data_IF_364473782260
#
_entry.id   IF_364473782260
#
_cell.length_a   1.000
_cell.length_b   1.000
_cell.length_c   1.000
_cell.angle_alpha   90.00
_cell.angle_beta   90.00
_cell.angle_gamma   90.00
#
_symmetry.space_group_name_H-M   'P 1'
#
loop_
_entity.id
_entity.type
_entity.pdbx_description
1 polymer ?
#
# COMPACT_ATOMS: atom_id res chain seq x y z
N UNK A 1 -12.97 -23.26 6.85
CA UNK A 1 -11.41 -22.50 7.36
C UNK A 1 -11.89 -21.51 8.91
N UNK A 2 -10.61 -21.12 9.69
CA UNK A 2 -10.66 -20.76 11.18
C UNK A 2 -10.65 -19.33 10.77
N UNK A 3 -11.23 -18.56 10.70
CA UNK A 3 -10.99 -16.77 10.41
C UNK A 3 -10.11 -16.77 11.75
N UNK A 4 -9.41 -15.66 11.14
CA UNK A 4 -8.26 -15.43 12.21
C UNK A 4 -8.86 -13.89 12.88
N UNK A 5 -8.55 -14.26 14.18
CA UNK A 5 -9.25 -13.10 15.27
C UNK A 5 -8.53 -11.83 15.03
N UNK A 6 -7.19 -11.63 14.41
CA UNK A 6 -6.50 -10.26 14.55
C UNK A 6 -5.73 -10.22 12.90
N UNK A 7 -5.60 -9.20 12.24
CA UNK A 7 -4.76 -9.28 10.95
C UNK A 7 -3.54 -9.32 10.87
N UNK A 8 -2.38 -9.49 11.91
CA UNK A 8 -1.04 -9.11 11.94
C UNK A 8 -0.31 -10.79 11.27
N UNK A 9 -1.46 -11.82 11.54
CA UNK A 9 -0.38 -12.62 10.35
C UNK A 9 -0.02 -12.45 9.19
N UNK A 10 -0.79 -10.80 8.72
CA UNK A 10 0.16 -10.64 7.58
C UNK A 10 0.58 -9.21 7.60
N UNK A 11 1.20 -9.22 8.56
CA UNK A 11 2.67 -8.63 8.44
C UNK A 11 3.70 -9.40 8.48
N UNK A 12 4.75 -8.71 7.65
CA UNK A 12 5.94 -9.69 7.75
C UNK A 12 7.32 -8.64 7.65
N UNK A 13 7.53 -8.85 8.92
CA UNK A 13 9.10 -7.72 9.40
C UNK A 13 10.43 -8.39 8.56
N UNK A 14 10.40 -9.26 7.44
CA UNK A 14 11.65 -9.67 6.64
C UNK A 14 11.27 -8.55 5.30
N UNK A 15 10.34 -7.89 4.98
CA UNK A 15 10.59 -7.63 3.68
C UNK A 15 10.61 -5.94 4.19
N UNK A 16 11.24 -5.46 5.42
CA UNK A 16 11.65 -4.34 6.00
C UNK A 16 13.03 -4.04 6.17
N UNK A 17 13.58 -5.75 6.09
CA UNK A 17 15.19 -5.65 6.41
C UNK A 17 15.95 -4.92 5.06
N UNK A 18 17.19 -4.32 5.24
CA UNK A 18 18.09 -3.89 4.36
C UNK A 18 18.43 -5.07 3.46
N UNK A 19 18.32 -4.96 2.05
CA UNK A 19 18.73 -5.56 1.20
C UNK A 19 17.63 -6.76 0.90
N UNK A 20 16.58 -6.44 1.24
CA UNK A 20 15.37 -6.98 0.85
C UNK A 20 14.77 -6.59 -0.68
N UNK A 21 14.83 -7.63 -1.43
CA UNK A 21 13.90 -7.48 -3.08
C UNK A 21 12.77 -8.09 -3.53
N UNK A 22 12.00 -7.29 -3.31
CA UNK A 22 10.54 -7.73 -3.90
C UNK A 22 10.38 -7.47 -5.51
N UNK A 23 10.16 -9.05 -5.80
CA UNK A 23 10.01 -8.37 -7.32
C UNK A 23 8.67 -9.48 -7.38
N UNK A 24 7.39 -7.87 -8.63
CA UNK A 24 6.16 -8.43 -8.55
C UNK A 24 5.81 -8.41 -10.20
N UNK A 25 4.79 -9.19 -10.49
CA UNK A 25 4.13 -8.99 -12.04
C UNK A 25 2.72 -9.06 -11.19
N UNK A 26 2.22 -8.08 -11.74
CA UNK A 26 0.63 -7.82 -11.79
C UNK A 26 -0.24 -7.82 -13.20
N UNK A 27 -1.34 -8.56 -13.27
CA UNK A 27 -2.43 -8.05 -13.76
C UNK A 27 -3.30 -7.35 -13.48
N UNK A 28 -3.80 -6.30 -13.93
CA UNK A 28 -4.57 -5.01 -14.06
C UNK A 28 -5.79 -5.06 -14.20
N UNK A 29 -6.94 -4.74 -14.13
CA UNK A 29 -8.12 -4.75 -14.74
C UNK A 29 -8.64 -2.92 -14.12
N UNK A 30 -9.22 -2.56 -15.18
CA UNK A 30 -9.71 -0.84 -15.33
C UNK A 30 -10.87 -1.05 -15.81
N UNK A 31 -11.87 -0.51 -15.24
CA UNK A 31 -13.25 -0.36 -15.50
C UNK A 31 -14.09 -1.85 -16.50
N UNK A 32 -13.79 -2.85 -16.00
CA UNK A 32 -13.63 -4.57 -16.43
C UNK A 32 -13.01 -4.29 -18.15
N UNK A 33 -12.29 -3.75 -17.83
CA UNK A 33 -10.97 -4.38 -19.13
C UNK A 33 -9.60 -4.97 -18.54
N UNK A 34 -8.93 -5.64 -19.23
CA UNK A 34 -7.71 -6.05 -19.23
C UNK A 34 -6.66 -5.56 -19.32
N UNK A 35 -5.60 -4.66 -18.80
CA UNK A 35 -4.53 -4.19 -19.13
C UNK A 35 -3.35 -5.00 -19.22
N UNK A 36 -2.34 -4.45 -20.06
CA UNK A 36 -0.97 -5.29 -19.63
C UNK A 36 -0.80 -5.43 -18.59
N UNK A 37 0.07 -6.60 -18.35
CA UNK A 37 0.82 -6.90 -16.72
C UNK A 37 1.84 -5.56 -16.79
N UNK A 38 1.98 -5.02 -15.53
CA UNK A 38 3.18 -4.39 -15.51
C UNK A 38 3.93 -4.84 -14.00
N UNK A 39 5.68 -4.95 -14.24
CA UNK A 39 6.43 -5.54 -13.36
C UNK A 39 6.97 -4.35 -12.39
N UNK A 40 7.50 -4.51 -10.98
CA UNK A 40 7.82 -3.53 -10.01
C UNK A 40 8.63 -4.25 -9.77
N UNK A 41 9.88 -4.15 -9.33
CA UNK A 41 11.07 -4.24 -8.26
C UNK A 41 11.45 -3.35 -7.42
N UNK A 42 11.09 -3.83 -5.71
CA UNK A 42 11.34 -2.96 -4.41
C UNK A 42 12.08 -3.45 -3.65
N UNK A 43 13.18 -2.56 -3.47
CA UNK A 43 14.65 -3.02 -2.79
C UNK A 43 14.95 -2.22 -1.75
N UNK A 44 14.97 -3.38 -0.57
CA UNK A 44 15.21 -1.68 1.08
C UNK A 44 16.56 -1.77 0.90
N UNK A 45 16.52 -0.21 0.40
CA UNK A 45 18.33 0.30 0.34
C UNK A 45 19.23 0.49 1.70
N UNK A 46 18.41 1.15 2.64
CA UNK A 46 18.61 1.41 3.88
C UNK A 46 17.98 2.20 4.66
N UNK A 47 18.76 1.94 5.94
CA UNK A 47 17.96 3.30 7.00
C UNK A 47 18.88 4.48 6.89
N UNK A 48 18.05 5.36 6.71
CA UNK A 48 17.98 6.75 6.80
C UNK A 48 17.55 8.07 7.65
N UNK A 49 18.19 8.90 7.25
CA UNK A 49 17.05 10.18 8.03
C UNK A 49 16.01 10.92 6.84
N UNK A 50 15.06 10.66 7.16
CA UNK A 50 14.37 11.47 6.15
C UNK A 50 13.27 12.91 6.58
N UNK A 51 13.16 13.76 6.42
CA UNK A 51 12.39 14.94 6.79
C UNK A 51 12.23 15.16 8.48
N UNK A 52 13.28 14.65 9.32
CA UNK A 52 13.55 14.54 11.03
C UNK A 52 13.20 13.46 11.45
N UNK A 53 12.70 12.31 10.71
CA UNK A 53 12.67 10.77 11.03
C UNK A 53 13.81 10.01 11.16
N UNK A 54 14.34 9.83 12.20
CA UNK A 54 15.17 8.54 11.88
C UNK A 54 14.76 7.61 11.67
N UNK A 55 15.53 6.89 11.37
CA UNK A 55 16.06 5.15 10.84
C UNK A 55 14.71 5.13 10.09
N UNK A 56 14.29 5.70 9.07
CA UNK A 56 13.06 5.87 8.15
C UNK A 56 14.07 4.86 7.06
N UNK A 57 13.60 4.05 6.38
CA UNK A 57 14.22 2.97 5.41
C UNK A 57 13.61 3.78 3.97
N UNK A 58 14.44 3.55 3.34
CA UNK A 58 14.41 4.18 1.88
C UNK A 58 14.44 3.04 1.00
N UNK A 59 13.36 2.70 0.76
CA UNK A 59 12.98 1.60 -0.84
C UNK A 59 13.35 2.12 -2.00
N UNK A 60 13.74 1.75 -2.67
CA UNK A 60 13.88 2.13 -4.60
C UNK A 60 13.16 0.73 -4.95
N UNK A 61 12.31 1.94 -6.26
CA UNK A 61 11.09 1.23 -6.75
C UNK A 61 11.78 0.97 -8.16
N UNK A 62 11.50 0.14 -9.07
CA UNK A 62 11.82 -0.21 -10.21
C UNK A 62 10.99 -0.74 -11.32
N UNK A 63 10.33 0.23 -12.38
CA UNK A 63 8.93 -0.37 -13.00
C UNK A 63 9.14 -0.31 -14.27
N UNK A 64 10.50 -0.07 -14.51
CA UNK A 64 10.65 0.10 -15.90
C UNK A 64 10.22 1.84 -16.77
N UNK A 65 10.09 2.25 -15.99
CA UNK A 65 9.91 3.68 -16.80
C UNK A 65 11.65 4.62 -16.74
N UNK A 66 12.36 4.10 -16.20
CA UNK A 66 13.58 4.52 -16.02
C UNK A 66 13.96 5.99 -15.06
N UNK A 67 13.09 6.06 -14.45
CA UNK A 67 12.92 7.46 -13.34
C UNK A 67 13.17 7.07 -12.13
N UNK A 68 13.81 8.05 -11.28
CA UNK A 68 14.18 7.56 -9.96
C UNK A 68 12.53 7.72 -9.06
N UNK A 69 12.41 6.30 -8.60
CA UNK A 69 11.15 6.26 -7.55
C UNK A 69 11.73 5.56 -6.52
N UNK A 70 11.52 6.36 -5.31
CA UNK A 70 12.03 6.18 -3.58
C UNK A 70 10.73 6.17 -2.93
N UNK A 71 10.63 5.30 -2.26
CA UNK A 71 9.79 5.36 -0.90
C UNK A 71 10.52 5.42 0.62
N UNK A 72 10.10 6.04 1.04
CA UNK A 72 10.03 6.54 2.47
C UNK A 72 9.28 6.31 3.75
N UNK A 73 9.35 4.95 4.16
CA UNK A 73 8.83 4.46 5.21
C UNK A 73 9.29 4.63 6.96
N UNK A 74 8.33 4.30 7.72
CA UNK A 74 8.56 3.97 9.24
C UNK A 74 8.22 2.82 9.41
N UNK A 75 8.49 1.70 9.59
CA UNK A 75 8.01 0.35 10.56
C UNK A 75 8.48 0.29 11.59
N UNK A 76 6.99 0.18 12.63
CA UNK A 76 7.12 -0.57 14.01
C UNK A 76 6.78 -1.84 13.80
N UNK A 77 7.51 -2.68 14.51
CA UNK A 77 7.55 -4.07 14.52
C UNK A 77 6.56 -4.37 15.89
N UNK A 78 6.51 -3.36 16.67
CA UNK A 78 5.98 -3.80 17.64
C UNK A 78 4.42 -3.70 17.64
N UNK A 79 3.83 -2.47 17.09
CA UNK A 79 2.61 -2.18 16.93
C UNK A 79 2.10 -2.30 15.38
N UNK A 80 2.84 -3.30 14.85
CA UNK A 80 3.18 -3.80 13.81
C UNK A 80 2.00 -2.69 12.14
N UNK A 81 2.68 -1.30 12.27
CA UNK A 81 2.57 -0.74 11.43
C UNK A 81 3.55 0.13 10.54
N UNK A 82 3.07 0.47 9.34
CA UNK A 82 3.83 0.56 8.17
C UNK A 82 3.46 2.14 7.85
N UNK A 83 4.56 3.17 8.22
CA UNK A 83 4.14 4.61 7.89
C UNK A 83 4.43 5.20 6.22
N UNK A 84 4.07 5.62 5.84
CA UNK A 84 4.43 6.34 4.21
C UNK A 84 5.10 7.59 4.45
N UNK A 85 6.04 7.96 4.81
CA UNK A 85 6.57 9.66 5.08
C UNK A 85 6.36 10.55 4.16
N UNK A 86 6.68 9.97 2.35
CA UNK A 86 6.94 10.64 1.17
C UNK A 86 7.75 9.39 0.24
N UNK A 87 7.66 9.96 -0.93
CA UNK A 87 8.27 9.23 -1.82
C UNK A 87 8.60 10.16 -2.83
N UNK A 88 9.65 9.83 -3.74
CA UNK A 88 10.75 10.84 -4.97
C UNK A 88 10.51 9.82 -6.05
N UNK A 89 9.67 10.71 -7.34
CA UNK A 89 8.88 9.92 -8.43
C UNK A 89 9.60 11.07 -9.25
N UNK A 90 10.44 10.62 -10.14
CA UNK A 90 11.81 11.31 -11.18
C UNK A 90 11.52 12.47 -10.35
N UNK A 91 11.63 14.03 -10.70
CA UNK A 91 11.60 15.14 -10.08
C UNK A 91 11.09 15.74 -9.21
N UNK A 92 9.78 14.52 -8.46
CA UNK A 92 8.09 15.23 -8.13
C UNK A 92 8.85 14.92 -6.48
N UNK A 93 8.98 15.65 -5.45
CA UNK A 93 8.68 14.88 -3.91
C UNK A 93 7.84 15.38 -3.27
N UNK A 94 7.13 14.01 -2.93
CA UNK A 94 5.36 13.77 -2.95
C UNK A 94 5.87 13.47 -0.91
N UNK A 95 5.73 14.33 -0.05
CA UNK A 95 5.76 14.38 1.41
C UNK A 95 4.17 14.48 1.94
N UNK A 96 4.07 13.17 2.94
CA UNK A 96 2.86 13.25 3.56
C UNK A 96 2.84 13.67 5.45
N UNK A 97 2.40 14.98 5.61
CA UNK A 97 2.50 15.90 7.09
C UNK A 97 0.85 15.64 8.13
N UNK A 98 0.93 15.69 8.93
CA UNK A 98 2.11 15.83 10.20
C UNK A 98 3.02 14.58 10.20
N UNK A 99 1.81 13.15 9.95
CA UNK A 99 2.68 12.00 10.76
C UNK A 99 2.52 10.85 9.37
N UNK A 100 2.66 11.68 8.09
CA UNK A 100 2.68 10.22 7.45
C UNK A 100 1.32 9.25 7.20
N UNK A 101 0.77 8.73 6.06
CA UNK A 101 0.25 7.34 5.94
C UNK A 101 0.40 6.10 6.88
N UNK A 102 -0.38 5.99 7.49
CA UNK A 102 -0.09 4.49 8.49
C UNK A 102 -0.94 3.69 7.89
N UNK A 103 -0.69 2.27 7.56
CA UNK A 103 -1.13 1.11 7.65
C UNK A 103 -1.24 0.47 8.58
N UNK A 104 -2.12 -0.40 8.93
CA UNK A 104 -1.96 -0.78 10.90
C UNK A 104 -2.36 -1.83 10.12
N UNK A 105 -1.27 -3.30 10.90
CA UNK A 105 -1.23 -4.81 10.66
C UNK A 105 -1.92 -5.49 11.74
N UNK A 106 -2.53 -4.88 13.37
CA UNK A 106 -2.82 -5.13 14.16
C UNK A 106 -4.32 -5.09 14.85
N UNK A 107 -5.22 -5.16 13.66
CA UNK A 107 -6.81 -5.02 13.83
C UNK A 107 -7.20 -6.38 14.44
N UNK A 108 -8.11 -6.26 15.19
CA UNK A 108 -9.03 -6.83 15.67
C UNK A 108 -10.28 -7.21 14.42
N UNK A 109 -10.72 -8.85 14.09
CA UNK A 109 -11.66 -8.64 13.12
C UNK A 109 -13.30 -7.81 13.78
N UNK A 110 -13.33 -6.91 12.62
CA UNK A 110 -14.31 -6.30 12.70
C UNK A 110 -13.97 -5.07 13.18
N UNK A 111 -12.15 -4.65 14.10
CA UNK A 111 -12.40 -3.46 13.94
C UNK A 111 -11.60 -2.44 12.64
N UNK A 112 -12.16 -1.56 13.03
CA UNK A 112 -12.01 0.06 12.49
C UNK A 112 -11.29 0.94 12.66
N UNK A 113 -10.61 1.17 12.75
CA UNK A 113 -9.65 2.35 12.73
C UNK A 113 -9.28 3.65 12.00
N UNK A 114 -9.61 4.77 12.64
CA UNK A 114 -9.18 6.39 11.71
C UNK A 114 -8.22 6.10 12.16
N UNK A 115 -7.53 7.33 11.13
CA UNK A 115 -6.48 7.78 11.31
C UNK A 115 -6.71 9.41 11.44
N UNK A 116 -5.51 10.67 12.06
CA UNK A 116 -5.58 11.41 11.27
C UNK A 116 -5.37 12.02 10.48
N UNK A 117 -5.72 13.14 9.64
CA UNK A 117 -5.61 13.73 8.33
C UNK A 117 -4.56 14.08 8.08
N UNK A 118 -4.54 13.64 6.87
CA UNK A 118 -2.89 13.57 6.03
C UNK A 118 -2.94 14.90 5.27
N UNK A 119 -2.00 15.93 4.89
CA UNK A 119 -1.46 16.63 4.21
C UNK A 119 -0.67 16.50 3.19
N UNK A 120 -0.86 16.36 1.84
CA UNK A 120 0.04 15.89 0.83
C UNK A 120 0.86 17.15 0.10
N UNK A 121 1.90 17.15 -0.16
CA UNK A 121 2.23 17.94 -0.59
C UNK A 121 3.45 17.69 -2.03
N UNK A 122 3.35 18.46 -3.05
CA UNK A 122 4.40 18.04 -3.94
C UNK A 122 5.24 18.83 -4.31
N UNK A 123 6.32 19.07 -4.35
CA UNK A 123 7.81 20.00 -4.32
C UNK A 123 7.54 21.06 -3.08
N UNK A 124 6.62 20.91 -2.00
CA UNK A 124 6.34 21.64 -0.79
C UNK A 124 5.21 22.36 -1.21
N UNK A 125 4.59 22.67 -2.22
CA UNK A 125 2.98 22.98 -2.95
C UNK A 125 1.98 22.04 -2.51
N UNK A 126 0.97 22.67 -1.74
CA UNK A 126 0.49 21.87 -1.27
C UNK A 126 -0.48 21.15 -2.50
N UNK A 127 -0.73 19.94 -2.15
CA UNK A 127 -1.65 18.98 -3.34
C UNK A 127 -3.14 18.40 -2.99
N UNK A 128 -3.00 17.74 -1.92
CA UNK A 128 -4.36 17.51 -1.44
C UNK A 128 -4.58 17.47 0.05
N UNK A 129 -5.46 17.17 0.77
CA UNK A 129 -5.78 16.61 2.44
C UNK A 129 -6.48 15.34 2.26
N UNK A 130 -6.01 14.61 2.98
CA UNK A 130 -6.91 12.76 3.23
C UNK A 130 -7.41 12.57 4.34
N UNK A 131 -8.92 11.91 4.59
CA UNK A 131 -9.36 11.56 5.62
C UNK A 131 -8.83 10.00 5.43
N UNK A 132 -8.88 8.84 6.30
CA UNK A 132 -8.69 7.68 5.69
C UNK A 132 -8.79 6.77 7.00
N UNK A 133 -9.36 5.30 6.76
CA UNK A 133 -9.51 4.96 7.54
C UNK A 133 -9.05 2.89 7.11
N UNK A 134 -8.67 2.20 8.28
CA UNK A 134 -8.89 0.72 7.72
C UNK A 134 -9.59 -0.03 8.65
N UNK A 135 -10.08 -1.05 7.99
CA UNK A 135 -10.57 -2.05 8.82
C UNK A 135 -10.53 -3.41 8.51
N UNK A 136 -10.19 -4.29 9.32
CA UNK A 136 -10.03 -5.86 9.54
C UNK A 136 -11.07 -6.54 8.92
N UNK A 137 -12.06 -7.06 8.12
CA UNK A 137 -13.50 -7.18 7.19
C UNK A 137 -12.70 -8.93 7.92
N UNK A 138 -11.89 -10.10 7.46
CA UNK A 138 -11.74 -11.47 7.39
C UNK A 138 -10.56 -12.01 7.10
N UNK A 139 -10.56 -13.15 7.37
CA UNK A 139 -9.27 -13.73 6.89
C UNK A 139 -10.24 -15.25 5.44
N UNK A 140 -9.80 -14.93 4.27
CA UNK A 140 -9.97 -15.83 2.63
C UNK A 140 -8.94 -16.54 2.09
N UNK A 141 -8.86 -17.55 1.59
CA UNK A 141 -8.12 -18.27 1.11
C UNK A 141 -8.75 -17.47 -0.50
N UNK A 142 -7.94 -16.75 -1.30
CA UNK A 142 -7.99 -16.33 -2.98
C UNK A 142 -7.16 -16.85 -3.92
N UNK A 143 -7.44 -17.02 -5.11
CA UNK A 143 -6.56 -18.02 -6.18
C UNK A 143 -6.42 -16.77 -7.29
N UNK A 144 -5.07 -16.56 -7.52
CA UNK A 144 -4.40 -15.39 -8.60
C UNK A 144 -4.15 -16.45 -9.41
N UNK A 145 -3.46 -15.66 -10.52
CA UNK A 145 -2.72 -16.22 -11.49
C UNK A 145 -1.02 -16.93 -10.72
N UNK A 146 -0.43 -16.35 -9.68
CA UNK A 146 0.27 -16.80 -8.89
C UNK A 146 -0.08 -18.25 -8.37
N UNK A 147 -1.10 -18.53 -7.58
CA UNK A 147 -1.31 -19.38 -7.06
C UNK A 147 -2.46 -19.08 -6.00
N UNK A 148 -2.90 -20.35 -4.68
CA UNK A 148 -3.46 -20.14 -4.14
C UNK A 148 -3.45 -19.61 -2.55
N UNK A 149 -3.65 -18.16 -1.84
CA UNK A 149 -2.81 -17.42 -0.84
C UNK A 149 -4.54 -17.45 0.08
N UNK A 150 -3.55 -17.74 1.64
CA UNK A 150 -4.45 -17.37 2.89
C UNK A 150 -4.19 -15.95 2.88
N UNK A 151 -5.31 -14.79 2.85
CA UNK A 151 -5.05 -13.55 3.03
C UNK A 151 -6.34 -12.97 3.99
N UNK A 152 -5.94 -11.66 4.92
CA UNK A 152 -6.19 -10.66 5.41
C UNK A 152 -6.98 -9.83 4.37
N UNK A 153 -8.53 -9.48 4.57
CA UNK A 153 -8.87 -8.70 3.99
C UNK A 153 -8.89 -7.73 4.49
N UNK A 154 -8.39 -6.71 3.71
CA UNK A 154 -8.63 -5.11 5.06
C UNK A 154 -9.73 -4.49 3.65
N UNK A 155 -10.18 -3.67 4.24
CA UNK A 155 -10.93 -2.60 3.52
C UNK A 155 -10.48 -0.85 3.71
N UNK A 156 -9.59 -0.10 3.06
CA UNK A 156 -8.91 1.16 3.14
C UNK A 156 -9.45 1.96 2.37
N UNK A 157 -10.20 2.98 3.18
CA UNK A 157 -10.75 4.18 2.91
C UNK A 157 -9.94 5.56 2.87
N UNK A 158 -10.18 6.11 1.76
CA UNK A 158 -9.77 7.13 1.39
C UNK A 158 -10.52 8.16 1.22
N UNK A 159 -10.61 9.49 1.54
CA UNK A 159 -11.58 10.73 1.02
C UNK A 159 -10.49 11.68 0.75
N UNK A 160 -10.64 12.39 -0.26
CA UNK A 160 -9.17 13.11 -0.77
C UNK A 160 -10.11 14.67 -1.12
N UNK A 161 -9.46 15.52 -0.42
CA UNK A 161 -10.05 17.28 -1.14
C UNK A 161 -8.54 17.66 -2.10
N UNK A 162 -8.46 17.91 -2.95
CA UNK A 162 -7.49 18.34 -4.13
C UNK A 162 -7.40 19.78 -3.38
N UNK A 163 -6.07 20.65 -3.96
CA UNK A 163 -5.88 22.18 -3.66
C UNK A 163 -7.22 22.98 -4.32
N UNK A 164 -8.12 22.49 -4.95
CA UNK A 164 -8.66 23.34 -5.75
C UNK A 164 -10.26 23.00 -4.95
N UNK A 165 -10.34 22.07 -3.99
CA UNK A 165 -11.47 21.96 -3.37
C UNK A 165 -11.81 20.62 -3.67
N UNK A 166 -11.85 20.17 -5.26
CA UNK A 166 -13.08 18.96 -5.38
C UNK A 166 -12.28 17.72 -4.99
N UNK A 167 -13.10 17.04 -4.56
CA UNK A 167 -13.55 15.75 -3.33
C UNK A 167 -13.86 14.37 -4.38
N UNK A 168 -12.26 13.78 -4.34
CA UNK A 168 -12.44 12.04 -4.44
C UNK A 168 -12.33 10.66 -3.35
N UNK A 169 -13.12 10.25 -3.27
CA UNK A 169 -13.55 8.87 -2.29
C UNK A 169 -13.10 7.87 -2.95
N UNK A 170 -11.99 7.13 -2.13
CA UNK A 170 -11.70 5.64 -2.88
C UNK A 170 -11.75 4.85 -1.51
N UNK A 171 -11.84 3.36 -2.40
CA UNK A 171 -12.65 2.20 -1.02
C UNK A 171 -11.40 0.87 -2.00
N UNK A 172 -10.68 1.05 -1.11
CA UNK A 172 -10.08 -0.14 -1.51
C UNK A 172 -10.05 -1.29 -0.97
N UNK A 173 -10.04 -2.96 -0.77
CA UNK A 173 -10.46 -3.88 -0.87
C UNK A 173 -9.00 -4.71 -0.79
N UNK A 174 -8.06 -4.67 0.00
CA UNK A 174 -6.66 -5.31 0.10
C UNK A 174 -6.58 -6.86 0.75
N UNK A 175 -6.10 -7.77 0.28
CA UNK A 175 -6.12 -9.24 -0.14
C UNK A 175 -4.16 -9.54 0.41
N UNK A 176 -4.43 -9.13 2.13
CA UNK A 176 -2.53 -9.35 2.06
C UNK A 176 -2.35 -10.51 2.20
N UNK A 177 -1.18 -11.33 2.19
CA UNK A 177 -0.89 -12.60 2.08
C UNK A 177 -0.21 -13.20 3.69
N UNK A 178 -0.88 -13.81 4.40
CA UNK A 178 -0.94 -14.21 5.57
C UNK A 178 0.63 -15.10 5.21
N UNK A 179 1.73 -14.39 5.98
CA UNK A 179 2.96 -14.86 5.95
C UNK A 179 4.01 -13.99 5.06
N UNK A 180 3.64 -13.84 3.98
CA UNK A 180 4.48 -13.01 2.89
C UNK A 180 4.31 -11.34 3.06
N UNK A 181 3.26 -11.29 3.65
CA UNK A 181 2.99 -9.83 3.93
C UNK A 181 2.75 -8.55 2.55
N UNK A 182 2.70 -9.64 1.13
CA UNK A 182 2.33 -8.58 0.29
C UNK A 182 0.75 -8.85 -0.49
N UNK A 183 0.88 -7.63 -0.91
CA UNK A 183 -0.86 -7.35 -1.51
C UNK A 183 -0.97 -8.74 -2.80
N UNK A 184 -1.74 -9.91 -2.28
CA UNK A 184 -2.07 -10.60 -3.46
C UNK A 184 -3.00 -10.58 -4.61
N UNK A 185 -3.84 -9.41 -3.95
CA UNK A 185 -4.94 -8.75 -4.82
C UNK A 185 -5.52 -7.54 -4.22
N UNK A 186 -5.60 -6.50 -4.82
CA UNK A 186 -6.53 -5.28 -4.57
C UNK A 186 -7.49 -5.03 -5.38
N UNK A 187 -8.88 -4.65 -4.57
CA UNK A 187 -9.62 -4.37 -5.84
C UNK A 187 -10.12 -2.53 -4.86
N UNK A 188 -10.12 -1.72 -5.92
CA UNK A 188 -10.97 -0.45 -5.89
C UNK A 188 -12.08 0.10 -6.36
N UNK A 189 -13.10 0.93 -5.46
CA UNK A 189 -14.02 1.61 -6.11
C UNK A 189 -13.70 2.98 -5.80
N UNK A 190 -13.32 3.78 -6.95
CA UNK A 190 -13.32 5.61 -6.96
C UNK A 190 -14.46 6.27 -7.09
N UNK A 191 -15.19 7.06 -6.07
CA UNK A 191 -16.27 8.00 -6.51
C UNK A 191 -15.85 9.74 -6.18
N UNK A 192 -16.20 9.93 -7.42
CA UNK A 192 -15.97 11.72 -7.52
C UNK A 192 -16.97 12.45 -6.93
N UNK A 193 -16.91 13.99 -6.56
CA UNK A 193 -18.11 14.37 -6.21
C UNK A 193 -19.46 14.62 -6.67
N UNK A 194 -19.24 14.30 -8.53
CA UNK A 194 -20.39 14.00 -9.11
C UNK A 194 -20.62 12.95 -9.52
N UNK A 195 -20.12 12.59 -8.55
CA UNK A 195 -21.07 10.98 -8.44
C UNK A 195 -20.51 9.58 -9.41
N UNK A 196 -19.65 9.96 -9.94
CA UNK A 196 -19.06 9.47 -10.94
C UNK A 196 -18.23 7.64 -10.49
N UNK A 197 -18.20 6.97 -10.99
CA UNK A 197 -17.78 5.75 -10.16
C UNK A 197 -16.61 5.08 -11.53
N UNK A 198 -15.16 5.01 -10.47
CA UNK A 198 -14.16 4.05 -11.58
C UNK A 198 -13.90 2.93 -10.68
N UNK A 199 -13.96 1.56 -11.39
CA UNK A 199 -13.44 0.24 -10.59
C UNK A 199 -11.96 -0.45 -11.12
N UNK A 200 -11.57 -0.84 -10.16
CA UNK A 200 -10.44 -1.45 -10.68
C UNK A 200 -9.81 -2.95 -10.10
N UNK A 201 -9.09 -3.39 -10.46
CA UNK A 201 -8.44 -4.29 -9.76
C UNK A 201 -6.78 -4.69 -9.76
N UNK A 202 -5.62 -4.89 -8.94
CA UNK A 202 -4.59 -5.56 -9.22
C UNK A 202 -4.62 -6.78 -8.85
N UNK A 203 -4.02 -7.84 -9.57
CA UNK A 203 -3.70 -9.48 -9.11
C UNK A 203 -2.75 -10.15 -8.89
N UNK A 204 -2.40 -10.43 -8.29
CA UNK A 204 -0.75 -10.65 -7.63
C UNK A 204 -0.75 -12.18 -9.03
N UNK A 205 0.14 -11.83 -10.41
CA UNK A 205 0.59 -12.97 -11.33
C UNK A 205 1.87 -13.66 -10.84
N UNK A 206 2.83 -13.17 -10.46
CA UNK A 206 3.98 -13.68 -9.88
C UNK A 206 4.96 -12.53 -8.75
N UNK A 207 5.07 -13.83 -7.91
CA UNK A 207 6.14 -12.61 -6.97
C UNK A 207 7.13 -13.75 -6.54
N UNK A 208 8.17 -13.11 -6.24
CA UNK A 208 9.82 -13.24 -5.65
C UNK A 208 10.10 -12.78 -4.05
N UNK A 209 10.43 -13.11 -3.49
CA UNK A 209 11.11 -12.40 -2.38
C UNK A 209 12.75 -12.73 -2.12
N UNK A 210 13.78 -12.21 -2.59
CA UNK A 210 14.98 -12.24 -2.19
C UNK A 210 15.18 -13.38 -3.09
N UNK A 211 14.75 -13.49 -4.59
CA UNK A 211 14.96 -14.53 -5.57
C UNK A 211 13.88 -15.72 -5.25
N UNK A 212 13.50 -16.43 -4.26
CA UNK A 212 12.28 -17.07 -3.70
C UNK A 212 10.95 -17.04 -4.28
N UNK A 213 10.01 -17.99 -5.17
CA UNK A 213 8.78 -17.56 -5.15
C UNK A 213 8.36 -17.83 -3.77
N UNK A 214 6.84 -17.07 -3.77
CA UNK A 214 6.13 -17.22 -2.59
C UNK A 214 4.79 -17.94 -2.41
#
# INVERSE_FOLDING_TARGET
MAQRANSSACFNESLYSVGTVVNEVNAVIFNGESLSNYSETTEVIQKTSYRGYNDAIEEKITDGSGSDNRLYILVDQTEKNVTTLGQILGSDEITYRPNGFVLNYDLALGEKKTFSTVTEYENNALSNTTDYSLEYLRTENITVPAGTFETCVLEFVVDNVDASGDRLKVVFTQYIGVGNGLTIREDFVSTAENGETMTGSDKLFSATINGNPI
#
